data_IF_726410198716
#
_entry.id   IF_726410198716
#
_cell.length_a   1.000
_cell.length_b   1.000
_cell.length_c   1.000
_cell.angle_alpha   90.00
_cell.angle_beta   90.00
_cell.angle_gamma   90.00
#
_symmetry.space_group_name_H-M   'P 1'
#
loop_
_entity.id
_entity.type
_entity.pdbx_description
1 polymer ?
#
# COMPACT_ATOMS: atom_id res chain seq x y z
N UNK A 1 -24.33 12.65 6.52
CA UNK A 1 -24.97 11.20 6.40
C UNK A 1 -24.56 11.04 5.09
N UNK A 2 -23.89 10.26 4.64
CA UNK A 2 -23.48 9.95 3.62
C UNK A 2 -24.15 8.55 3.38
N UNK A 3 -25.06 8.35 2.41
CA UNK A 3 -25.88 7.09 2.33
C UNK A 3 -24.85 6.58 2.16
N UNK A 4 -24.18 5.38 3.17
CA UNK A 4 -23.34 4.43 2.77
C UNK A 4 -24.85 3.42 1.17
N UNK A 5 -24.57 3.12 0.36
CA UNK A 5 -25.15 1.82 -0.27
C UNK A 5 -24.76 1.02 0.06
N UNK A 6 -25.25 -0.46 0.30
CA UNK A 6 -25.28 -1.27 1.22
C UNK A 6 -24.06 -2.05 0.34
N UNK A 7 -22.75 -2.78 1.54
CA UNK A 7 -21.42 -3.65 0.48
C UNK A 7 -21.73 -4.42 -0.26
N UNK A 8 -21.40 -4.23 -2.20
CA UNK A 8 -21.78 -5.41 -3.09
C UNK A 8 -20.38 -6.46 -2.58
N UNK A 9 -20.22 -8.01 -2.97
CA UNK A 9 -19.65 -8.50 -3.12
C UNK A 9 -18.87 -8.62 -3.79
N UNK A 10 -17.47 -8.62 -2.98
CA UNK A 10 -16.79 -8.96 -4.52
C UNK A 10 -16.33 -9.93 -5.26
N UNK A 11 -17.12 -10.52 -5.76
CA UNK A 11 -17.28 -11.60 -6.84
C UNK A 11 -16.96 -11.31 -8.23
N UNK A 12 -16.78 -12.20 -8.97
CA UNK A 12 -16.45 -12.25 -10.52
C UNK A 12 -17.38 -11.13 -11.11
N UNK A 13 -18.77 -11.26 -11.07
CA UNK A 13 -19.37 -10.78 -11.97
C UNK A 13 -19.67 -9.52 -11.42
N UNK A 14 -19.38 -9.02 -10.34
CA UNK A 14 -19.53 -7.37 -9.79
C UNK A 14 -18.11 -6.55 -10.54
N UNK A 15 -17.24 -7.52 -9.71
CA UNK A 15 -15.66 -6.63 -10.37
C UNK A 15 -15.73 -6.89 -11.74
N UNK A 16 -16.38 -7.74 -13.04
CA UNK A 16 -16.48 -7.60 -14.37
C UNK A 16 -16.89 -6.73 -14.57
N UNK A 17 -18.76 -6.60 -14.06
CA UNK A 17 -19.24 -5.25 -14.23
C UNK A 17 -18.14 -3.54 -14.44
N UNK A 18 -17.38 -3.70 -13.19
CA UNK A 18 -17.14 -2.46 -12.82
C UNK A 18 -15.64 -2.18 -13.82
N UNK A 19 -14.79 -3.26 -13.97
CA UNK A 19 -13.71 -3.37 -15.12
C UNK A 19 -14.44 -3.57 -16.73
N UNK A 20 -15.49 -3.39 -16.89
CA UNK A 20 -16.18 -3.44 -18.41
C UNK A 20 -16.99 -1.80 -18.60
N UNK A 21 -17.27 -1.20 -16.91
CA UNK A 21 -17.16 0.32 -16.99
C UNK A 21 -16.26 1.39 -17.19
N UNK A 22 -15.34 0.74 -16.41
CA UNK A 22 -14.23 1.43 -16.40
C UNK A 22 -13.17 1.21 -18.22
N UNK A 23 -13.35 0.25 -18.71
CA UNK A 23 -13.25 0.44 -20.23
C UNK A 23 -13.79 1.12 -21.26
N UNK A 24 -15.39 1.15 -20.51
CA UNK A 24 -15.99 1.82 -21.75
C UNK A 24 -15.64 3.38 -21.59
N UNK A 25 -15.00 3.91 -20.26
CA UNK A 25 -14.78 5.20 -20.21
C UNK A 25 -13.65 5.54 -20.18
N UNK A 26 -12.50 4.65 -20.29
CA UNK A 26 -11.25 4.79 -20.57
C UNK A 26 -10.64 3.75 -21.66
N UNK A 27 -9.61 4.27 -22.67
CA UNK A 27 -8.88 3.13 -23.81
C UNK A 27 -7.99 2.95 -22.79
N UNK A 28 -7.83 2.94 -21.84
CA UNK A 28 -6.72 2.37 -21.33
C UNK A 28 -6.71 1.28 -20.26
N UNK A 29 -5.56 0.33 -20.79
CA UNK A 29 -5.24 -0.96 -20.59
C UNK A 29 -4.21 -1.02 -19.55
N UNK A 30 -4.33 -1.06 -18.06
CA UNK A 30 -3.23 -1.19 -16.88
C UNK A 30 -2.15 -2.43 -17.27
N UNK A 31 -0.88 -2.42 -17.01
CA UNK A 31 -0.01 -3.24 -16.51
C UNK A 31 0.58 -3.10 -15.34
N UNK A 32 -0.24 -2.38 -14.30
CA UNK A 32 0.70 -2.00 -13.10
C UNK A 32 -0.44 -1.21 -12.20
N UNK A 33 -0.91 -1.41 -11.08
CA UNK A 33 -1.91 -0.93 -10.15
C UNK A 33 -0.77 -0.28 -9.29
N UNK A 34 -1.21 0.90 -8.64
CA UNK A 34 -0.74 1.77 -7.66
C UNK A 34 -1.71 1.91 -6.37
N UNK A 35 -1.51 2.12 -5.18
CA UNK A 35 -1.83 2.72 -4.55
C UNK A 35 -0.81 3.16 -3.17
N UNK A 36 -1.07 4.77 -3.12
CA UNK A 36 -0.32 5.48 -2.52
C UNK A 36 -0.76 6.20 -0.80
N UNK A 37 0.41 6.16 0.25
CA UNK A 37 -0.37 5.87 1.57
C UNK A 37 -0.66 7.65 1.53
N UNK A 38 -1.31 7.96 3.01
CA UNK A 38 -2.02 9.27 3.45
C UNK A 38 -0.43 10.20 3.04
N UNK A 39 -0.99 11.61 2.63
CA UNK A 39 -0.25 12.48 3.14
C UNK A 39 0.90 12.40 1.42
N UNK A 40 1.14 11.86 0.59
CA UNK A 40 1.71 10.81 -1.10
C UNK A 40 0.83 11.48 -1.61
N UNK A 41 -0.08 11.65 -1.27
CA UNK A 41 -0.97 12.77 -2.74
C UNK A 41 -2.57 13.54 -1.98
N UNK A 42 -2.94 14.61 -2.10
CA UNK A 42 -4.01 14.95 -1.62
C UNK A 42 -5.54 14.51 -1.46
N UNK A 43 -5.52 13.82 -0.15
CA UNK A 43 -6.53 13.61 0.49
C UNK A 43 -7.24 12.49 -0.18
N UNK A 44 -8.15 11.92 0.65
CA UNK A 44 -9.51 10.69 -0.04
C UNK A 44 -10.00 11.22 -0.85
N UNK A 45 -9.91 11.00 -2.05
CA UNK A 45 -10.56 12.07 -3.07
C UNK A 45 -11.87 10.26 -3.66
N UNK A 46 -11.14 9.81 -3.66
CA UNK A 46 -12.24 8.23 -3.59
C UNK A 46 -12.21 7.88 -5.53
N UNK A 47 -11.16 8.47 -6.54
CA UNK A 47 -10.77 8.54 -7.97
C UNK A 47 -10.14 7.11 -8.19
N UNK A 48 -10.40 6.62 -9.33
CA UNK A 48 -9.74 5.41 -10.26
C UNK A 48 -8.75 6.72 -11.36
N UNK A 49 -7.58 6.66 -11.09
CA UNK A 49 -7.08 7.02 -12.02
C UNK A 49 -6.56 6.37 -12.88
N UNK A 50 -6.42 6.20 -14.48
CA UNK A 50 -5.27 5.46 -15.00
C UNK A 50 -4.77 6.81 -16.28
N UNK A 51 -3.86 6.12 -16.93
CA UNK A 51 -2.69 7.10 -17.87
C UNK A 51 -1.51 6.20 -17.99
N UNK A 52 -0.41 6.71 -18.27
CA UNK A 52 0.55 6.20 -18.51
C UNK A 52 1.92 6.71 -17.49
N UNK A 53 2.66 6.41 -16.84
CA UNK A 53 3.71 6.96 -15.82
C UNK A 53 5.03 5.82 -16.54
N UNK A 54 5.96 6.40 -16.70
CA UNK A 54 7.50 6.39 -17.16
C UNK A 54 7.36 5.08 -18.84
N UNK A 55 6.27 5.67 -19.71
CA UNK A 55 6.20 4.66 -20.96
C UNK A 55 5.30 3.27 -20.89
N UNK A 56 4.67 3.62 -19.08
CA UNK A 56 3.82 2.09 -18.98
C UNK A 56 2.42 2.94 -18.61
N UNK A 57 1.59 1.88 -18.81
CA UNK A 57 -0.03 1.95 -18.48
C UNK A 57 -0.22 1.71 -17.25
N UNK A 58 -0.55 2.40 -16.48
CA UNK A 58 -1.36 2.51 -15.04
C UNK A 58 -2.40 2.55 -14.40
N UNK A 59 -2.85 2.14 -13.45
CA UNK A 59 -3.81 1.84 -12.59
C UNK A 59 -3.61 2.97 -11.30
N UNK A 60 -4.38 3.65 -10.72
CA UNK A 60 -3.90 4.30 -9.53
C UNK A 60 -5.04 4.58 -8.62
N UNK A 61 -5.20 3.76 -7.37
CA UNK A 61 -6.46 4.47 -6.49
C UNK A 61 -6.03 5.83 -6.11
N UNK A 62 -6.48 7.11 -5.82
CA UNK A 62 -6.32 7.85 -5.78
C UNK A 62 -7.20 8.24 -4.02
N UNK A 63 -6.89 7.89 -2.81
CA UNK A 63 -7.41 7.30 -2.01
C UNK A 63 -7.45 5.88 -1.26
N UNK A 64 -7.26 5.64 -0.01
CA UNK A 64 -6.81 4.38 0.37
C UNK A 64 -8.17 4.66 1.39
N UNK A 65 -8.52 2.96 1.42
CA UNK A 65 -9.62 2.53 2.03
C UNK A 65 -9.21 1.79 3.00
N UNK A 66 -9.27 2.07 4.59
CA UNK A 66 -8.55 1.48 5.48
C UNK A 66 -9.84 0.68 6.53
N UNK A 67 -9.44 -0.50 6.86
CA UNK A 67 -10.79 -1.53 6.95
C UNK A 67 -11.46 -0.65 8.84
N UNK A 68 -10.25 -0.24 9.54
CA UNK A 68 -10.82 0.30 10.28
C UNK A 68 -11.93 1.85 10.26
N UNK A 69 -12.40 2.02 8.90
CA UNK A 69 -13.42 2.73 8.34
C UNK A 69 -14.94 2.07 8.29
N UNK A 70 -14.70 0.61 8.50
CA UNK A 70 -15.81 0.23 8.43
C UNK A 70 -15.94 -0.84 7.54
N UNK A 71 -14.79 -0.85 6.73
CA UNK A 71 -15.32 -1.97 5.14
C UNK A 71 -15.13 -3.20 5.54
N UNK A 72 -15.88 -4.24 5.29
CA UNK A 72 -16.61 -5.56 5.26
C UNK A 72 -15.29 -6.35 4.32
N UNK A 73 -14.84 -7.95 4.65
CA UNK A 73 -14.58 -8.02 3.40
C UNK A 73 -15.76 -8.81 2.75
N UNK A 74 -15.88 -9.15 1.67
CA UNK A 74 -17.13 -9.94 1.30
C UNK A 74 -15.97 -11.27 0.79
N UNK A 75 -17.09 -11.98 0.05
CA UNK A 75 -17.26 -13.60 -0.26
C UNK A 75 -15.89 -13.62 -1.54
N UNK A 76 -15.10 -14.37 -0.83
CA UNK A 76 -13.79 -15.42 -2.00
C UNK A 76 -14.75 -15.65 -2.93
N UNK A 77 -14.78 -15.36 -4.28
CA UNK A 77 -14.97 -16.40 -5.13
C UNK A 77 -13.61 -17.07 -5.96
N UNK A 78 -13.83 -18.36 -5.96
CA UNK A 78 -13.02 -19.13 -6.15
C UNK A 78 -12.15 -19.15 -7.77
N UNK A 79 -12.88 -17.95 -8.32
CA UNK A 79 -12.14 -17.71 -9.65
C UNK A 79 -11.06 -16.71 -10.06
N UNK A 80 -11.19 -15.74 -8.81
CA UNK A 80 -9.42 -15.34 -8.26
C UNK A 80 -8.37 -16.22 -7.97
N UNK A 81 -8.67 -17.49 -7.38
CA UNK A 81 -7.34 -17.61 -6.49
C UNK A 81 -7.87 -18.78 -5.81
N UNK A 82 -7.40 -19.64 -4.75
CA UNK A 82 -7.16 -20.77 -3.92
C UNK A 82 -7.80 -20.53 -2.48
N UNK A 83 -8.11 -21.13 -1.95
CA UNK A 83 -9.34 -20.90 -0.65
C UNK A 83 -8.15 -20.70 0.63
N UNK A 84 -6.47 -21.33 0.07
CA UNK A 84 -5.26 -21.15 1.39
C UNK A 84 -4.47 -20.76 0.31
N UNK A 85 -4.55 -19.52 0.11
CA UNK A 85 -2.91 -18.87 -0.64
C UNK A 85 -1.72 -18.85 0.39
N UNK A 86 -0.43 -19.29 0.33
CA UNK A 86 0.36 -18.98 0.93
C UNK A 86 1.52 -18.02 0.28
N UNK A 87 1.11 -16.91 1.61
CA UNK A 87 1.89 -15.86 1.56
C UNK A 87 3.45 -15.52 2.01
N UNK A 88 4.13 -16.87 1.93
CA UNK A 88 5.49 -16.88 1.88
C UNK A 88 6.52 -16.11 0.41
N UNK A 89 6.13 -15.70 -0.20
CA UNK A 89 6.47 -15.04 -1.35
C UNK A 89 5.38 -14.19 -1.64
N UNK A 90 4.84 -13.51 -0.94
CA UNK A 90 3.83 -12.25 -1.18
C UNK A 90 4.20 -11.08 -1.55
N UNK A 91 5.53 -10.72 -0.76
CA UNK A 91 6.42 -9.39 -1.58
C UNK A 91 7.55 -9.90 -2.66
N UNK A 92 7.32 -9.57 -3.44
CA UNK A 92 8.34 -10.40 -4.82
C UNK A 92 9.42 -9.53 -4.39
N UNK A 93 10.30 -11.28 -4.72
CA UNK A 93 12.28 -10.35 -4.31
C UNK A 93 12.46 -9.45 -5.64
N UNK A 94 11.95 -9.89 -6.85
CA UNK A 94 13.17 -9.13 -7.69
C UNK A 94 12.59 -7.70 -7.61
N UNK A 95 11.26 -7.55 -6.98
CA UNK A 95 10.86 -6.53 -7.05
C UNK A 95 11.48 -5.14 -5.93
N UNK A 96 11.55 -5.88 -4.96
CA UNK A 96 12.66 -5.39 -3.77
C UNK A 96 13.71 -5.14 -4.04
N UNK A 97 15.06 -5.96 -4.92
CA UNK A 97 16.24 -5.61 -5.45
C UNK A 97 16.24 -4.92 -6.74
N UNK A 98 15.00 -4.43 -7.87
CA UNK A 98 15.19 -3.45 -8.05
C UNK A 98 14.65 -2.19 -7.68
N UNK A 99 14.03 -1.94 -6.55
CA UNK A 99 13.80 -0.99 -5.90
C UNK A 99 14.96 -0.56 -5.00
N UNK A 100 16.10 -1.14 -4.62
CA UNK A 100 17.26 -1.20 -4.14
C UNK A 100 18.36 -0.25 -4.40
N UNK A 101 18.06 -1.31 -5.93
CA UNK A 101 19.21 -0.95 -6.60
C UNK A 101 18.45 0.56 -7.62
N UNK A 102 17.38 0.81 -7.42
CA UNK A 102 17.66 2.11 -7.79
C UNK A 102 17.91 3.20 -6.52
N UNK A 103 17.91 3.13 -5.69
CA UNK A 103 18.18 3.22 -4.47
C UNK A 103 19.84 3.89 -4.36
N UNK A 104 20.57 2.82 -5.16
CA UNK A 104 22.19 3.06 -4.71
C UNK A 104 22.27 3.92 -5.69
N UNK A 105 22.07 3.71 -7.20
CA UNK A 105 22.20 4.61 -8.52
C UNK A 105 21.79 6.39 -7.81
N UNK A 106 20.73 6.59 -7.42
CA UNK A 106 20.43 7.65 -6.79
C UNK A 106 20.94 7.99 -5.58
N UNK A 107 21.73 7.32 -5.11
CA UNK A 107 22.69 7.88 -4.05
C UNK A 107 21.63 8.01 -2.19
N UNK A 108 20.33 7.48 -2.26
CA UNK A 108 19.80 7.61 -1.12
C UNK A 108 19.71 6.03 -0.55
N UNK A 109 20.64 4.81 -1.15
CA UNK A 109 20.15 3.50 -0.13
C UNK A 109 20.69 3.56 0.70
N UNK A 110 21.04 4.46 1.86
CA UNK A 110 21.43 4.42 3.56
C UNK A 110 19.89 4.72 4.10
N UNK A 111 19.27 5.09 2.78
CA UNK A 111 17.81 5.60 3.84
C UNK A 111 16.94 4.61 3.59
N UNK A 112 17.52 3.60 3.31
CA UNK A 112 16.50 2.39 2.96
C UNK A 112 17.26 0.91 3.42
N UNK A 113 15.70 0.51 4.28
CA UNK A 113 15.72 -0.46 5.11
C UNK A 113 14.87 -1.42 4.44
N UNK A 114 15.07 -2.95 4.76
CA UNK A 114 14.16 -4.33 4.47
C UNK A 114 13.93 -4.59 6.34
N UNK A 115 12.37 -4.84 6.30
CA UNK A 115 11.95 -5.10 7.75
C UNK A 115 10.67 -5.84 7.14
N UNK A 116 10.07 -6.46 8.36
CA UNK A 116 8.76 -7.31 8.97
C UNK A 116 7.70 -6.05 9.03
N UNK A 117 6.75 -6.21 8.65
CA UNK A 117 5.59 -5.22 8.77
C UNK A 117 4.39 -6.28 9.36
N UNK A 118 4.09 -4.67 11.06
CA UNK A 118 3.40 -5.68 12.03
C UNK A 118 1.82 -4.54 11.33
N UNK A 119 0.60 -5.53 11.17
CA UNK A 119 -0.27 -4.72 10.91
C UNK A 119 -1.45 -4.31 12.34
N UNK A 120 -1.63 -3.29 12.73
CA UNK A 120 -2.51 -2.48 13.71
C UNK A 120 -3.93 -2.52 13.03
N UNK A 121 -4.90 -2.52 13.62
CA UNK A 121 -6.21 -3.06 12.93
C UNK A 121 -6.46 -0.96 13.05
N UNK A 122 -6.24 -0.43 13.93
CA UNK A 122 -6.22 0.45 14.19
C UNK A 122 -7.95 1.44 14.79
N UNK A 123 -8.10 2.87 14.66
CA UNK A 123 -7.62 3.68 13.97
C UNK A 123 -6.52 4.51 15.31
N UNK A 124 -6.46 3.48 16.54
CA UNK A 124 -5.74 4.20 17.30
C UNK A 124 -3.95 3.50 16.89
N UNK A 125 -3.21 4.80 16.92
CA UNK A 125 -2.08 4.38 16.99
C UNK A 125 -1.37 3.87 17.86
N UNK A 126 -0.41 2.48 18.18
CA UNK A 126 0.37 1.98 19.00
C UNK A 126 0.65 2.44 20.26
N UNK A 127 0.25 1.79 21.24
CA UNK A 127 0.72 2.11 22.84
C UNK A 127 1.94 1.40 22.70
N UNK A 128 2.53 2.24 24.20
CA UNK A 128 3.98 1.83 24.29
C UNK A 128 3.94 0.32 24.76
N UNK A 129 3.12 -0.18 25.04
CA UNK A 129 3.18 -1.65 25.56
C UNK A 129 2.86 -2.55 24.23
N UNK A 130 2.08 -2.06 23.40
CA UNK A 130 2.04 -2.83 21.86
C UNK A 130 3.16 -2.83 21.22
N UNK A 131 3.80 -1.05 21.19
CA UNK A 131 5.09 -1.19 20.62
C UNK A 131 6.21 -1.90 20.92
N UNK A 132 6.87 -2.01 22.41
CA UNK A 132 7.27 -3.17 23.29
C UNK A 132 7.16 -4.29 22.65
N UNK A 133 5.82 -5.08 22.84
CA UNK A 133 5.45 -6.35 22.19
C UNK A 133 5.86 -6.53 20.90
N UNK A 134 5.93 -5.53 20.14
CA UNK A 134 5.98 -5.50 18.56
C UNK A 134 8.02 -5.89 18.36
N UNK A 135 8.19 -5.11 19.02
CA UNK A 135 9.84 -5.15 19.16
C UNK A 135 10.19 -6.30 19.55
N UNK A 136 9.74 -7.21 20.40
CA UNK A 136 9.93 -9.18 20.90
C UNK A 136 9.93 -9.69 20.00
N UNK A 137 8.73 -9.38 19.07
CA UNK A 137 7.99 -10.18 17.90
C UNK A 137 8.85 -10.03 16.88
N UNK A 138 9.88 -9.30 16.87
CA UNK A 138 10.76 -9.11 15.47
C UNK A 138 10.07 -7.89 14.34
N UNK A 139 9.23 -7.62 14.86
CA UNK A 139 8.67 -6.30 14.29
C UNK A 139 9.51 -5.18 13.66
N UNK A 140 9.84 -4.59 12.52
CA UNK A 140 10.53 -3.71 12.32
C UNK A 140 9.51 -2.49 12.42
N UNK A 141 8.12 -2.21 11.69
CA UNK A 141 7.83 -1.35 11.45
C UNK A 141 6.20 -1.54 11.70
N UNK A 142 5.24 -0.79 12.06
CA UNK A 142 3.46 -0.95 12.14
C UNK A 142 2.56 0.05 11.20
N UNK A 143 2.15 -0.18 11.06
CA UNK A 143 0.78 0.52 10.64
C UNK A 143 -0.55 -0.45 10.29
N UNK A 144 -1.87 0.78 9.50
CA UNK A 144 -3.02 0.53 9.69
C UNK A 144 -3.40 0.29 8.48
N UNK A 145 -2.68 -0.41 7.29
CA UNK A 145 -2.40 -0.69 6.18
C UNK A 145 -1.96 -1.70 5.54
N UNK A 146 -1.95 -1.64 3.89
CA UNK A 146 -1.02 -2.37 3.19
C UNK A 146 -1.37 -4.00 3.38
N UNK A 147 -1.55 -4.63 4.37
CA UNK A 147 -1.53 -6.15 4.73
C UNK A 147 -2.86 -6.77 4.17
N UNK A 148 -3.89 -6.01 4.00
CA UNK A 148 -5.58 -6.74 3.16
C UNK A 148 -5.27 -6.67 2.06
N UNK A 149 -4.45 -5.43 0.76
CA UNK A 149 -4.42 -5.51 -0.17
C UNK A 149 -3.28 -6.65 -0.94
N UNK A 150 -2.16 -6.65 0.14
CA UNK A 150 -0.98 -8.05 -0.53
C UNK A 150 -1.93 -8.91 -0.23
N UNK A 151 -2.71 -9.29 0.46
CA UNK A 151 -3.44 -10.82 0.88
C UNK A 151 -4.11 -10.38 -0.64
N UNK A 152 -5.01 -10.12 -1.25
CA UNK A 152 -6.01 -9.97 -1.83
C UNK A 152 -4.83 -10.04 -3.25
N UNK A 153 -3.80 -9.18 -3.81
CA UNK A 153 -3.22 -9.28 -4.74
C UNK A 153 -2.28 -10.54 -4.75
N UNK A 154 -1.93 -11.04 -3.65
CA UNK A 154 -1.00 -12.72 -3.88
C UNK A 154 -2.08 -13.53 -4.18
N UNK A 155 -3.84 -13.31 -3.55
CA UNK A 155 -4.57 -14.54 -3.72
C UNK A 155 -4.66 -14.32 -4.90
N UNK A 156 -4.64 -13.31 -5.79
CA UNK A 156 -5.43 -13.47 -7.29
C UNK A 156 -3.72 -13.31 -8.42
N UNK A 157 -2.43 -13.74 -7.94
CA UNK A 157 -1.26 -13.77 -8.63
C UNK A 157 -0.46 -12.49 -8.75
N UNK A 158 -1.38 -11.63 -8.22
CA UNK A 158 -0.50 -9.91 -8.76
C UNK A 158 0.63 -9.73 -7.74
N UNK A 159 2.11 -9.46 -8.57
CA UNK A 159 3.03 -9.64 -7.58
C UNK A 159 3.46 -7.81 -7.23
N UNK A 160 3.86 -7.69 -5.35
CA UNK A 160 3.72 -6.82 -5.14
C UNK A 160 5.24 -6.33 -4.59
N UNK A 161 5.39 -5.21 -4.36
CA UNK A 161 6.40 -4.35 -3.57
C UNK A 161 5.56 -3.25 -2.96
N UNK A 162 5.77 -3.21 -1.06
CA UNK A 162 5.28 -2.30 -0.31
C UNK A 162 6.15 -1.75 0.33
N UNK A 163 6.08 -0.46 -0.24
CA UNK A 163 7.48 0.49 0.58
C UNK A 163 6.61 1.36 2.03
N UNK A 164 7.27 1.53 3.53
CA UNK A 164 6.78 1.98 3.86
C UNK A 164 7.63 3.56 4.29
N UNK A 165 6.80 4.18 4.71
CA UNK A 165 7.56 5.50 4.90
C UNK A 165 7.71 5.68 6.70
N UNK A 166 8.77 5.83 7.19
CA UNK A 166 8.87 6.09 8.36
C UNK A 166 8.37 7.31 9.30
N UNK A 167 7.34 7.72 9.75
CA UNK A 167 6.95 8.76 10.31
C UNK A 167 7.46 9.25 11.73
N UNK A 168 7.91 8.04 12.44
CA UNK A 168 8.37 8.35 14.12
C UNK A 168 9.19 7.09 14.15
N UNK A 169 9.87 7.19 15.31
CA UNK A 169 10.37 6.04 16.37
C UNK A 169 9.30 5.73 17.39
N UNK A 170 8.47 4.97 17.39
CA UNK A 170 7.47 4.50 18.74
C UNK A 170 8.52 4.19 20.00
N UNK A 171 9.15 3.37 19.36
CA UNK A 171 9.40 3.63 20.68
C UNK A 171 11.15 4.21 21.34
N UNK A 172 11.82 5.39 20.77
CA UNK A 172 12.35 5.93 21.53
C UNK A 172 11.45 7.66 21.91
N UNK A 173 10.12 7.67 21.00
CA UNK A 173 9.20 8.27 21.04
C UNK A 173 8.76 7.84 22.28
N UNK A 174 8.16 7.06 23.10
CA UNK A 174 7.62 6.43 24.00
C UNK A 174 9.01 6.67 25.08
N UNK A 175 10.37 6.55 25.19
CA UNK A 175 11.33 6.88 25.96
C UNK A 175 11.33 7.96 26.65
N UNK A 176 10.72 8.96 24.91
CA UNK A 176 11.20 10.51 25.52
C UNK A 176 9.74 11.60 25.76
N UNK A 177 8.79 10.75 26.12
CA UNK A 177 7.57 11.09 26.20
C UNK A 177 7.68 12.22 25.34
N UNK A 178 7.28 11.31 24.12
CA UNK A 178 6.85 12.58 22.21
C UNK A 178 5.80 11.63 22.03
N UNK A 179 4.48 12.17 22.19
CA UNK A 179 3.27 11.87 21.65
C UNK A 179 3.21 11.86 20.30
N UNK A 180 2.93 11.15 19.03
CA UNK A 180 2.54 11.16 18.06
C UNK A 180 1.40 11.44 17.69
N UNK A 181 1.09 12.18 16.10
CA UNK A 181 -0.42 12.78 15.76
C UNK A 181 -0.15 12.58 14.26
N UNK A 182 -1.24 12.95 13.73
CA UNK A 182 -1.44 13.04 11.99
C UNK A 182 -0.54 13.88 11.58
N UNK A 183 -0.92 15.34 12.04
CA UNK A 183 0.15 16.54 11.83
C UNK A 183 1.63 16.05 11.27
N UNK A 184 2.29 15.51 12.46
CA UNK A 184 3.34 15.22 12.17
C UNK A 184 3.79 14.18 10.93
N UNK A 185 2.71 12.74 11.00
CA UNK A 185 3.03 12.08 9.76
C UNK A 185 2.79 13.05 8.56
N UNK A 186 1.43 13.60 8.47
CA UNK A 186 1.89 14.25 6.87
C UNK A 186 2.81 15.50 6.90
N UNK A 187 3.93 15.59 7.80
CA UNK A 187 4.87 16.57 7.77
C UNK A 187 5.87 15.69 6.99
N UNK A 188 5.87 14.57 7.60
CA UNK A 188 6.99 13.55 7.32
C UNK A 188 6.87 13.33 6.14
N UNK A 189 5.69 12.86 5.65
CA UNK A 189 4.92 12.77 4.31
C UNK A 189 5.49 13.52 3.46
N UNK A 190 5.51 14.86 3.57
CA UNK A 190 5.73 16.21 2.84
C UNK A 190 7.18 16.23 2.21
N UNK A 191 7.68 16.05 3.59
CA UNK A 191 9.43 16.23 3.24
C UNK A 191 9.99 14.99 2.52
N UNK A 192 9.09 13.52 2.10
CA UNK A 192 9.92 12.57 1.57
C UNK A 192 9.01 12.62 -0.21
N UNK A 193 7.75 13.13 0.14
CA UNK A 193 7.00 13.32 -1.53
C UNK A 193 7.18 13.52 -2.49
N UNK A 194 8.10 14.10 -2.88
CA UNK A 194 9.49 14.38 -4.29
C UNK A 194 10.16 13.39 -4.56
N UNK A 195 11.00 12.55 -3.21
CA UNK A 195 11.86 11.55 -3.42
C UNK A 195 11.15 10.54 -3.81
N UNK A 196 10.13 10.03 -3.07
CA UNK A 196 9.33 8.80 -3.47
C UNK A 196 8.73 8.77 -4.81
N UNK A 197 8.54 9.94 -5.23
CA UNK A 197 7.14 10.10 -6.38
C UNK A 197 9.17 9.71 -7.65
N UNK A 198 9.95 10.26 -7.73
CA UNK A 198 10.82 9.96 -7.98
C UNK A 198 11.38 8.57 -8.24
N UNK A 199 11.08 7.96 -7.20
CA UNK A 199 11.81 6.57 -6.89
C UNK A 199 10.61 5.88 -7.44
N UNK A 200 9.45 5.75 -6.98
CA UNK A 200 8.60 4.79 -7.33
C UNK A 200 8.33 5.32 -9.38
N UNK A 201 8.82 6.16 -9.84
CA UNK A 201 8.42 6.41 -11.56
C UNK A 201 9.62 5.97 -11.72
N UNK A 202 10.94 5.51 -11.28
CA UNK A 202 11.94 4.79 -11.71
C UNK A 202 11.91 3.30 -11.57
N UNK A 203 11.21 2.97 -10.27
CA UNK A 203 10.58 1.51 -10.21
C UNK A 203 9.67 0.81 -11.54
N UNK A 204 8.97 1.68 -11.84
CA UNK A 204 7.56 1.35 -12.69
C UNK A 204 8.12 1.41 -14.08
N UNK A 205 9.00 2.51 -14.88
CA UNK A 205 9.90 2.71 -15.53
C UNK A 205 10.87 1.03 -16.39
N UNK A 206 11.35 0.66 -15.15
CA UNK A 206 12.20 -0.40 -15.28
C UNK A 206 11.47 -1.65 -14.67
N UNK A 207 10.56 -1.96 -14.47
CA UNK A 207 10.40 -3.08 -14.05
C UNK A 207 9.93 -3.79 -15.36
N UNK A 208 10.43 -5.46 -15.04
CA UNK A 208 9.69 -6.20 -16.34
C UNK A 208 8.28 -6.47 -16.13
N UNK A 209 7.80 -6.92 -17.12
CA UNK A 209 6.03 -7.66 -17.30
C UNK A 209 6.35 -8.62 -17.80
N UNK A 210 7.21 -9.39 -17.22
CA UNK A 210 7.54 -11.27 -17.73
C UNK A 210 7.31 -12.00 -17.12
#
# INVERSE_FOLDING_TARGET
MHNRTTPVAANYENASMAADYIKSVSNVLPDIGIICGSGLIAGHVGNLVLGSLGGRKVVAMQGRFHMYEGYSNEEVSNRFGPRFPDLSNAYDRPLRQLALKIAQEYGFQDLVREGVYAFNGGPTYETLDESNMLLKLDCDVVGMSTVPEVIVACHCGIKVLAVSLIANNSILDAENDVSINHEKVLAVAAKRADLLRMWFKQIITRVSLD
#
